data_IF_105821023300
#
_entry.id   IF_105821023300
#
_cell.length_a   1.000
_cell.length_b   1.000
_cell.length_c   1.000
_cell.angle_alpha   90.00
_cell.angle_beta   90.00
_cell.angle_gamma   90.00
#
_symmetry.space_group_name_H-M   'P 1'
#
loop_
_entity.id
_entity.type
_entity.pdbx_description
1 polymer ?
#
# COMPACT_ATOMS: atom_id res chain seq x y z
N UNK A 1 -6.67 -10.60 8.65
CA UNK A 1 -7.56 -9.81 9.57
C UNK A 1 -8.33 -10.91 10.33
N UNK A 2 -9.29 -11.81 9.53
CA UNK A 2 -9.87 -12.58 10.78
C UNK A 2 -9.05 -13.61 11.71
N UNK A 3 -8.21 -13.95 11.41
CA UNK A 3 -6.94 -14.78 12.03
C UNK A 3 -6.69 -13.89 12.91
N UNK A 4 -6.66 -12.78 12.81
CA UNK A 4 -5.62 -11.60 14.29
C UNK A 4 -6.98 -11.30 15.11
N UNK A 5 -8.16 -11.00 14.68
CA UNK A 5 -9.31 -10.95 15.82
C UNK A 5 -9.77 -12.24 16.56
N UNK A 6 -9.22 -13.59 15.82
CA UNK A 6 -9.59 -14.99 16.69
C UNK A 6 -8.33 -14.93 17.55
N UNK A 7 -7.05 -14.59 17.12
CA UNK A 7 -6.48 -14.38 17.89
C UNK A 7 -6.15 -13.63 19.52
N UNK A 8 -6.67 -12.38 18.79
CA UNK A 8 -7.14 -11.22 20.22
C UNK A 8 -8.18 -11.46 20.84
N UNK A 9 -8.90 -12.13 20.07
CA UNK A 9 -10.90 -12.67 21.13
C UNK A 9 -10.46 -13.40 22.56
N UNK A 10 -9.74 -13.99 22.76
CA UNK A 10 -9.08 -15.12 23.87
C UNK A 10 -8.76 -14.13 24.82
N UNK A 11 -8.11 -12.25 24.63
CA UNK A 11 -7.60 -11.46 25.63
C UNK A 11 -8.87 -10.78 25.95
N UNK A 12 -9.99 -11.27 25.98
CA UNK A 12 -11.09 -10.63 26.46
C UNK A 12 -11.49 -9.04 26.03
N UNK A 13 -11.85 -8.69 24.73
CA UNK A 13 -12.42 -7.69 24.52
C UNK A 13 -14.39 -7.65 24.96
N UNK A 14 -14.53 -6.75 25.71
CA UNK A 14 -15.86 -6.08 26.06
C UNK A 14 -17.14 -6.72 24.75
N UNK A 15 -18.08 -7.22 24.86
CA UNK A 15 -18.95 -7.83 23.70
C UNK A 15 -19.45 -6.34 23.23
N UNK A 16 -19.20 -6.44 21.64
CA UNK A 16 -19.60 -5.05 21.15
C UNK A 16 -18.09 -3.96 20.51
N UNK A 17 -17.25 -4.55 21.08
CA UNK A 17 -15.72 -3.30 21.75
C UNK A 17 -15.15 -3.63 19.93
N UNK A 18 -15.26 -4.89 19.28
CA UNK A 18 -14.21 -5.07 18.25
C UNK A 18 -15.73 -5.48 17.59
N UNK A 19 -16.26 -5.38 15.90
CA UNK A 19 -17.24 -5.97 15.16
C UNK A 19 -16.20 -6.03 13.85
N UNK A 20 -16.15 -7.10 13.21
CA UNK A 20 -15.70 -7.34 11.74
C UNK A 20 -16.98 -7.54 10.63
N UNK A 21 -16.90 -6.96 9.50
CA UNK A 21 -18.13 -6.91 8.28
C UNK A 21 -17.61 -7.60 7.55
N UNK A 22 -18.00 -8.39 7.00
CA UNK A 22 -17.36 -8.65 5.70
C UNK A 22 -18.47 -8.42 4.55
N UNK A 23 -18.13 -7.67 3.56
CA UNK A 23 -18.82 -7.32 2.26
C UNK A 23 -17.55 -6.72 1.53
N UNK A 24 -19.05 -5.97 0.78
CA UNK A 24 -18.58 -5.10 -0.65
C UNK A 24 -18.10 -3.79 -0.33
N UNK A 25 -17.86 -2.88 -0.74
CA UNK A 25 -18.26 -1.49 -0.72
C UNK A 25 -19.35 -0.66 -0.57
N UNK A 26 -20.31 -1.15 -1.54
CA UNK A 26 -21.76 -0.96 -1.65
C UNK A 26 -22.49 -1.86 -0.23
N UNK A 27 -22.05 -3.03 -0.28
CA UNK A 27 -23.44 -3.74 0.52
C UNK A 27 -22.69 -3.05 2.08
N UNK A 28 -21.67 -3.12 2.37
CA UNK A 28 -20.90 -3.36 3.65
C UNK A 28 -20.69 -1.75 4.07
N UNK A 29 -19.68 -1.11 3.28
CA UNK A 29 -18.95 -0.15 3.76
C UNK A 29 -19.18 1.18 3.51
N UNK A 30 -20.35 1.33 2.63
CA UNK A 30 -21.38 2.27 2.15
C UNK A 30 -22.20 2.80 3.82
N UNK A 31 -22.70 1.62 4.31
CA UNK A 31 -24.03 2.34 5.30
C UNK A 31 -22.83 2.55 6.39
N UNK A 32 -21.64 1.56 6.78
CA UNK A 32 -20.52 2.58 7.60
C UNK A 32 -20.02 4.07 7.86
N UNK A 33 -20.30 4.11 6.51
CA UNK A 33 -19.73 5.51 5.71
C UNK A 33 -20.73 6.45 6.36
N UNK A 34 -21.96 6.32 5.98
CA UNK A 34 -23.26 6.92 6.02
C UNK A 34 -24.20 6.74 7.57
N UNK A 35 -23.59 5.99 8.24
CA UNK A 35 -24.76 5.69 9.42
C UNK A 35 -24.33 6.91 10.58
N UNK A 36 -25.11 7.53 11.14
CA UNK A 36 -25.14 8.94 11.66
C UNK A 36 -24.41 8.62 13.30
N UNK A 37 -24.30 7.37 13.99
CA UNK A 37 -23.64 7.12 14.82
C UNK A 37 -22.28 6.50 15.02
N UNK A 38 -21.43 6.68 13.68
CA UNK A 38 -20.42 6.45 13.52
C UNK A 38 -19.15 7.42 13.76
N UNK A 39 -18.50 8.02 14.60
CA UNK A 39 -18.39 9.32 14.40
C UNK A 39 -16.73 9.25 13.85
N UNK A 40 -15.71 8.54 13.49
CA UNK A 40 -15.01 8.83 12.62
C UNK A 40 -14.51 7.43 11.84
N UNK A 41 -14.35 7.89 10.20
CA UNK A 41 -13.85 6.40 9.43
C UNK A 41 -12.59 6.73 9.17
N UNK A 42 -11.71 5.88 9.61
CA UNK A 42 -10.68 5.63 8.52
C UNK A 42 -10.52 4.60 7.36
N UNK A 43 -9.82 4.85 6.40
CA UNK A 43 -10.16 4.33 5.13
C UNK A 43 -8.70 4.64 4.43
N UNK A 44 -8.21 3.29 4.43
CA UNK A 44 -7.17 3.21 3.15
C UNK A 44 -7.57 1.88 1.49
N UNK A 45 -7.36 3.19 0.26
CA UNK A 45 -7.88 2.28 -0.75
C UNK A 45 -7.40 3.35 -1.83
N UNK A 46 -8.26 3.35 -2.99
CA UNK A 46 -8.33 4.25 -4.04
C UNK A 46 -8.82 5.73 -3.92
N UNK A 47 -7.58 6.64 -4.54
CA UNK A 47 -8.21 7.92 -4.01
C UNK A 47 -9.74 8.13 -5.21
N UNK A 48 -10.35 7.83 -5.82
CA UNK A 48 -12.15 7.85 -6.13
C UNK A 48 -12.95 7.49 -4.93
N UNK A 49 -12.68 6.40 -4.08
CA UNK A 49 -13.22 6.11 -3.38
C UNK A 49 -12.83 7.31 -1.83
N UNK A 50 -11.88 7.32 -1.84
CA UNK A 50 -11.73 8.25 -0.67
C UNK A 50 -12.29 9.87 -0.67
N UNK A 51 -12.36 9.88 -1.85
CA UNK A 51 -13.05 11.31 -2.48
C UNK A 51 -14.65 11.16 -1.59
N UNK A 52 -15.42 9.65 -2.19
CA UNK A 52 -16.44 10.15 -1.51
C UNK A 52 -16.65 9.63 -0.39
N UNK A 53 -15.88 9.21 0.59
CA UNK A 53 -16.25 8.81 1.65
C UNK A 53 -15.65 10.32 2.12
N UNK A 54 -14.80 11.33 1.92
CA UNK A 54 -14.43 12.78 2.26
C UNK A 54 -15.81 13.99 2.43
N UNK A 55 -16.41 13.07 1.21
CA UNK A 55 -17.63 14.52 0.95
C UNK A 55 -18.74 13.76 1.96
N UNK A 56 -18.70 12.14 1.95
CA UNK A 56 -19.98 11.87 3.16
C UNK A 56 -19.85 12.50 4.36
N UNK A 57 -18.57 12.01 4.80
CA UNK A 57 -17.86 12.41 6.15
C UNK A 57 -18.69 13.93 6.19
N UNK A 58 -18.16 14.66 5.15
CA UNK A 58 -18.19 16.21 5.37
C UNK A 58 -19.37 16.81 5.76
N UNK A 59 -20.83 15.99 5.07
CA UNK A 59 -21.65 16.27 5.33
C UNK A 59 -22.55 15.84 6.88
N UNK A 60 -21.89 15.00 7.26
CA UNK A 60 -22.24 14.09 8.65
C UNK A 60 -21.55 14.66 9.41
N UNK A 61 -20.61 15.78 9.04
CA UNK A 61 -19.30 16.28 10.33
C UNK A 61 -18.31 15.18 10.91
N UNK A 62 -18.14 13.92 10.44
CA UNK A 62 -17.31 13.31 10.70
C UNK A 62 -15.90 13.39 10.93
N UNK A 63 -15.13 12.87 11.37
CA UNK A 63 -13.68 13.15 11.46
C UNK A 63 -13.25 11.71 10.52
N UNK A 64 -12.35 12.32 9.87
CA UNK A 64 -11.86 11.39 8.52
C UNK A 64 -10.28 11.46 8.67
N UNK A 65 -9.69 10.29 8.35
CA UNK A 65 -8.45 9.53 8.07
C UNK A 65 -8.60 8.60 6.90
N UNK A 66 -7.64 9.24 5.24
CA UNK A 66 -7.54 8.24 4.32
C UNK A 66 -6.25 8.15 3.84
N UNK A 67 -5.66 7.15 3.87
CA UNK A 67 -4.52 6.81 2.98
C UNK A 67 -5.20 6.59 1.84
N UNK A 68 -4.62 7.07 1.00
CA UNK A 68 -4.37 7.10 -0.53
C UNK A 68 -2.94 6.20 -1.56
N UNK A 69 -3.63 6.60 -2.82
CA UNK A 69 -2.37 5.60 -3.62
C UNK A 69 -1.67 7.16 -3.70
N UNK A 70 0.13 6.96 -4.02
CA UNK A 70 0.88 7.86 -4.55
C UNK A 70 0.90 7.32 -5.97
N UNK A 71 2.24 8.47 -6.64
CA UNK A 71 3.08 8.51 -7.66
C UNK A 71 4.47 9.03 -6.67
N UNK A 72 4.76 8.15 -5.92
CA UNK A 72 6.39 8.52 -5.11
C UNK A 72 7.43 8.92 -6.01
N UNK A 73 8.32 9.46 -5.78
CA UNK A 73 9.03 10.03 -6.56
C UNK A 73 10.69 9.68 -5.92
N UNK A 74 11.53 8.72 -6.51
CA UNK A 74 13.28 8.50 -6.01
C UNK A 74 13.99 9.45 -7.02
N UNK A 75 14.69 9.97 -6.16
CA UNK A 75 15.50 11.25 -6.60
C UNK A 75 17.03 10.31 -6.66
N UNK A 76 17.74 10.21 -7.42
CA UNK A 76 19.56 9.80 -7.70
C UNK A 76 20.25 10.84 -8.17
N UNK A 77 21.39 10.99 -7.44
CA UNK A 77 21.95 12.36 -7.81
C UNK A 77 23.59 11.22 -7.88
N UNK A 78 24.74 12.24 -8.31
CA UNK A 78 25.63 11.48 -8.89
C UNK A 78 26.64 11.21 -7.08
N UNK A 79 26.27 11.60 -6.13
CA UNK A 79 26.43 10.70 -4.97
C UNK A 79 26.37 10.10 -4.54
N UNK A 80 25.28 9.25 -5.44
CA UNK A 80 24.72 7.84 -4.53
C UNK A 80 25.55 6.93 -5.35
N UNK A 81 25.85 6.25 -4.04
CA UNK A 81 26.93 4.60 -4.50
C UNK A 81 25.67 3.67 -5.16
N UNK A 82 25.56 3.75 -6.61
CA UNK A 82 24.50 2.97 -6.89
C UNK A 82 25.12 1.07 -7.00
N UNK A 83 26.20 0.85 -6.71
CA UNK A 83 26.37 -0.29 -6.61
C UNK A 83 26.02 -0.81 -5.58
N UNK A 84 25.71 -0.26 -4.11
CA UNK A 84 25.16 -0.55 -3.02
C UNK A 84 23.45 -0.34 -2.88
N UNK A 85 23.05 0.40 -3.58
CA UNK A 85 21.81 1.30 -3.29
C UNK A 85 20.95 0.40 -4.77
N UNK A 86 20.94 0.03 -5.77
CA UNK A 86 20.56 -0.63 -6.85
C UNK A 86 19.49 -1.85 -6.61
N UNK A 87 19.55 -2.14 -5.93
CA UNK A 87 19.11 -3.56 -5.50
C UNK A 87 18.03 -2.97 -4.21
N UNK A 88 18.26 -2.32 -4.00
CA UNK A 88 17.17 -1.45 -2.82
C UNK A 88 16.26 -0.85 -2.85
N UNK A 89 16.63 0.24 -4.10
CA UNK A 89 15.96 0.69 -5.30
C UNK A 89 14.84 0.00 -6.13
N UNK A 90 15.16 -1.23 -6.64
CA UNK A 90 14.33 -1.75 -7.82
C UNK A 90 13.50 -2.38 -6.76
N UNK A 91 13.97 -2.77 -5.13
CA UNK A 91 13.09 -3.79 -4.49
C UNK A 91 12.22 -2.62 -4.16
N UNK A 92 12.11 -1.41 -4.39
CA UNK A 92 10.88 -0.11 -3.85
C UNK A 92 9.74 0.26 -4.69
N UNK A 93 10.84 -0.59 -6.11
CA UNK A 93 9.74 -0.12 -7.14
C UNK A 93 8.79 -1.63 -7.49
N UNK A 94 9.36 -2.54 -6.85
CA UNK A 94 8.69 -3.92 -7.49
C UNK A 94 8.36 -4.87 -6.65
N UNK A 95 8.43 -4.76 -5.24
CA UNK A 95 8.38 -5.45 -4.25
C UNK A 95 6.73 -5.35 -3.79
N UNK A 96 6.71 -6.66 -3.59
CA UNK A 96 4.61 -7.13 -3.76
C UNK A 96 3.92 -6.29 -5.32
N UNK A 97 4.52 -6.73 -6.37
CA UNK A 97 4.42 -6.69 -7.39
C UNK A 97 3.93 -4.97 -7.81
N UNK A 98 4.85 -4.53 -7.07
CA UNK A 98 4.68 -2.74 -7.23
C UNK A 98 3.13 -2.47 -6.12
N UNK A 99 1.90 -3.20 -5.84
CA UNK A 99 1.10 -2.94 -5.05
C UNK A 99 1.21 -2.64 -3.41
N UNK A 100 2.07 -1.73 -3.76
CA UNK A 100 2.60 -0.35 -2.50
C UNK A 100 2.19 0.74 -2.66
N UNK A 101 1.23 1.57 -1.65
CA UNK A 101 1.20 2.90 -2.22
C UNK A 101 2.27 4.01 -1.80
N UNK A 102 3.27 3.33 -1.29
CA UNK A 102 4.53 3.90 -1.22
C UNK A 102 5.71 3.60 -2.10
N UNK A 103 5.22 2.76 -2.83
CA UNK A 103 6.31 2.23 -4.58
C UNK A 103 6.87 3.36 -5.11
N UNK A 104 8.02 3.56 -5.56
CA UNK A 104 9.01 4.30 -6.18
C UNK A 104 8.59 3.76 -7.55
N UNK A 105 7.36 4.68 -7.78
CA UNK A 105 7.15 4.46 -9.46
C UNK A 105 7.32 5.54 -10.68
N UNK A 106 8.04 6.41 -9.88
CA UNK A 106 8.73 7.88 -10.98
C UNK A 106 10.56 7.56 -10.18
N UNK A 107 11.27 7.69 -10.90
CA UNK A 107 12.63 8.04 -10.61
C UNK A 107 13.41 8.87 -11.63
N UNK A 108 13.38 9.96 -10.62
CA UNK A 108 14.53 11.16 -11.20
C UNK A 108 15.79 10.55 -11.26
N UNK A 109 16.44 10.78 -12.25
CA UNK A 109 18.21 10.47 -12.47
C UNK A 109 18.97 11.46 -12.72
N UNK A 110 19.84 12.17 -12.36
CA UNK A 110 20.90 12.90 -12.31
C UNK A 110 21.50 12.70 -14.03
N UNK A 111 21.33 13.62 -15.03
CA UNK A 111 21.99 13.00 -16.02
C UNK A 111 23.61 12.54 -16.34
N UNK A 112 24.60 13.00 -15.75
CA UNK A 112 26.10 12.27 -15.35
C UNK A 112 25.54 10.81 -14.94
N UNK A 113 24.61 10.11 -14.42
CA UNK A 113 24.74 8.59 -13.92
C UNK A 113 23.44 7.98 -14.64
N UNK A 114 22.90 8.92 -15.43
CA UNK A 114 21.59 8.12 -16.43
C UNK A 114 22.29 6.99 -16.77
N UNK A 115 22.42 6.58 -17.69
CA UNK A 115 23.26 5.77 -18.42
C UNK A 115 23.45 4.24 -17.47
N UNK A 116 24.60 4.80 -16.85
CA UNK A 116 24.76 3.42 -15.60
C UNK A 116 23.58 2.89 -14.87
N UNK A 117 22.68 3.79 -14.13
CA UNK A 117 21.49 3.41 -13.57
C UNK A 117 20.67 2.58 -14.30
N UNK A 118 19.93 3.12 -15.43
CA UNK A 118 19.19 2.59 -15.97
C UNK A 118 19.85 1.23 -16.48
N UNK A 119 20.55 1.10 -16.52
CA UNK A 119 21.47 -0.39 -17.24
C UNK A 119 21.53 -1.68 -15.78
N UNK A 120 22.03 -0.70 -14.47
CA UNK A 120 21.90 -1.42 -13.59
C UNK A 120 20.65 -1.73 -12.74
N UNK A 121 19.39 -1.14 -13.05
CA UNK A 121 17.95 -1.02 -12.30
C UNK A 121 17.43 -2.12 -13.75
N UNK A 122 18.04 -2.46 -14.98
CA UNK A 122 17.24 -3.58 -15.62
C UNK A 122 17.82 -4.56 -15.36
N UNK A 123 19.27 -4.80 -14.60
CA UNK A 123 19.53 -5.77 -14.42
C UNK A 123 19.16 -6.39 -12.99
N UNK A 124 18.92 -5.66 -12.25
CA UNK A 124 18.31 -5.67 -10.63
C UNK A 124 16.75 -6.20 -11.06
N UNK A 125 15.92 -5.65 -12.11
CA UNK A 125 14.46 -6.10 -12.39
C UNK A 125 14.63 -7.59 -13.03
N UNK A 126 15.68 -8.08 -13.63
CA UNK A 126 15.85 -9.05 -14.43
C UNK A 126 15.80 -10.01 -13.50
N UNK A 127 16.32 -9.45 -12.23
CA UNK A 127 16.33 -11.09 -11.18
C UNK A 127 15.40 -11.01 -10.49
N UNK A 128 13.78 -10.51 -10.89
CA UNK A 128 13.00 -10.32 -10.01
C UNK A 128 12.13 -11.45 -11.11
N UNK A 129 11.58 -12.84 -9.87
CA UNK A 129 11.26 -14.01 -10.40
C UNK A 129 9.91 -13.61 -10.36
N UNK A 130 9.45 -14.63 -11.99
CA UNK A 130 7.60 -13.99 -12.01
C UNK A 130 7.18 -15.51 -11.03
N UNK A 131 6.16 -15.51 -10.90
CA UNK A 131 5.09 -16.39 -10.34
C UNK A 131 4.97 -17.92 -10.83
N UNK A 132 5.95 -17.87 -12.23
CA UNK A 132 6.02 -19.31 -13.14
C UNK A 132 6.82 -19.88 -12.20
N UNK A 133 7.67 -19.65 -11.04
CA UNK A 133 9.01 -19.72 -10.60
C UNK A 133 8.88 -20.39 -9.12
N UNK A 134 7.71 -20.48 -9.13
CA UNK A 134 7.18 -20.96 -7.50
C UNK A 134 7.37 -22.31 -6.79
N UNK A 135 7.40 -22.88 -8.47
CA UNK A 135 8.34 -24.59 -7.21
C UNK A 135 9.66 -24.44 -6.63
N UNK A 136 10.39 -22.99 -6.69
CA UNK A 136 11.39 -23.03 -5.76
C UNK A 136 11.29 -22.87 -4.20
N UNK A 137 10.07 -22.06 -3.67
CA UNK A 137 9.85 -21.55 -2.40
C UNK A 137 8.96 -22.95 -1.68
N UNK A 138 8.45 -23.90 -2.12
CA UNK A 138 7.60 -24.68 -1.17
C UNK A 138 8.34 -26.06 -0.80
N UNK A 139 9.86 -25.59 -0.65
CA UNK A 139 10.69 -26.90 0.05
C UNK A 139 10.99 -26.15 1.77
N UNK A 140 9.48 -26.06 2.42
CA UNK A 140 10.19 -26.20 3.61
C UNK A 140 10.17 -27.17 4.67
#
# INVERSE_FOLDING_TARGET
MAVILDQCYPQGFPPGAVNMIIGTGPSAGQHLVEHPDVPLVSFTGSTVVGKKIAEVGARLNKKISLEMGGKNAAIVYPSCDLEKNLSTIAKSCFINQGEICLCSSRIFVHSSVYDTFVKGLVDEAKKVGLFQDIQRTYEF
#
